data_IF_181837197355
#
_entry.id   IF_181837197355
#
_cell.length_a   1.000
_cell.length_b   1.000
_cell.length_c   1.000
_cell.angle_alpha   90.00
_cell.angle_beta   90.00
_cell.angle_gamma   90.00
#
_symmetry.space_group_name_H-M   'P 1'
#
loop_
_entity.id
_entity.type
_entity.pdbx_description
1 polymer ?
#
# COMPACT_ATOMS: atom_id res chain seq x y z
N UNK A 1 -10.36 16.44 15.45
CA UNK A 1 -11.22 15.25 15.04
C UNK A 1 -12.73 15.31 15.61
N UNK A 2 -13.50 16.30 15.17
CA UNK A 2 -14.92 15.72 15.28
C UNK A 2 -16.04 14.38 15.24
N UNK A 3 -15.74 13.37 16.70
CA UNK A 3 -16.44 12.06 15.79
C UNK A 3 -17.80 12.45 16.11
N UNK A 4 -18.66 12.91 15.17
CA UNK A 4 -19.87 12.55 14.96
C UNK A 4 -20.51 11.07 15.05
N UNK A 5 -20.88 10.17 16.04
CA UNK A 5 -20.96 9.19 15.75
C UNK A 5 -22.00 8.53 15.17
N UNK A 6 -21.91 7.78 14.22
CA UNK A 6 -23.14 7.30 13.49
C UNK A 6 -23.05 7.78 11.99
N UNK A 7 -21.92 8.65 11.54
CA UNK A 7 -21.44 9.07 9.94
C UNK A 7 -20.24 8.11 9.63
N UNK A 8 -20.50 7.63 8.03
CA UNK A 8 -18.93 6.87 7.91
C UNK A 8 -18.26 7.74 7.39
N UNK A 9 -17.09 8.21 7.60
CA UNK A 9 -16.44 9.07 7.23
C UNK A 9 -14.80 8.35 6.69
N UNK A 10 -14.51 8.89 5.71
CA UNK A 10 -13.45 8.27 4.60
C UNK A 10 -12.65 9.50 4.76
N UNK A 11 -11.15 8.71 5.59
CA UNK A 11 -10.11 9.61 5.89
C UNK A 11 -9.28 10.05 4.30
N UNK A 12 -8.91 10.91 4.29
CA UNK A 12 -8.05 11.32 3.18
C UNK A 12 -6.38 10.96 3.71
N UNK A 13 -5.63 10.31 2.97
CA UNK A 13 -3.87 10.02 3.08
C UNK A 13 -3.10 11.51 3.08
N UNK A 14 -2.30 11.40 3.49
CA UNK A 14 -0.67 12.69 3.33
C UNK A 14 -0.81 13.09 1.65
N UNK A 15 -1.44 13.01 0.96
CA UNK A 15 -1.14 12.95 -0.35
C UNK A 15 -3.08 13.58 -1.08
N UNK A 16 -3.81 13.68 -0.15
CA UNK A 16 -5.30 14.43 -0.49
C UNK A 16 -5.74 13.30 -0.44
N UNK A 17 -5.54 11.97 -1.08
CA UNK A 17 -6.48 11.61 -1.18
C UNK A 17 -7.19 10.32 -0.61
N UNK A 18 -8.55 9.74 -1.00
CA UNK A 18 -9.18 8.92 -0.25
C UNK A 18 -8.86 7.65 -0.22
N UNK A 19 -7.91 7.56 -1.06
CA UNK A 19 -7.47 6.10 -0.86
C UNK A 19 -5.94 6.13 -1.20
N UNK A 20 -5.15 5.07 -0.65
CA UNK A 20 -3.68 4.85 -0.34
C UNK A 20 -3.76 3.23 -1.48
N UNK A 21 -2.94 3.77 -1.81
CA UNK A 21 -2.49 2.10 -2.51
C UNK A 21 -1.50 1.38 -1.99
N UNK A 22 -1.93 -0.17 -2.14
CA UNK A 22 -1.26 -1.17 -1.08
C UNK A 22 0.22 -1.54 -1.47
N UNK A 23 0.81 -0.96 -1.60
CA UNK A 23 2.56 -0.84 -1.95
C UNK A 23 3.06 -0.54 -0.95
N UNK A 24 4.54 -1.17 -0.94
CA UNK A 24 5.54 -1.31 -0.20
C UNK A 24 6.62 -1.32 -0.85
N UNK A 25 7.54 -0.40 -0.73
CA UNK A 25 9.03 -0.37 -1.51
C UNK A 25 9.64 -0.36 -0.39
N UNK A 26 10.90 -0.96 -0.53
CA UNK A 26 11.84 -1.40 0.65
C UNK A 26 13.43 -0.65 -0.39
N UNK A 27 13.89 0.20 0.19
CA UNK A 27 15.16 0.68 0.26
C UNK A 27 16.05 -0.19 1.51
N UNK A 28 17.30 0.13 1.49
CA UNK A 28 18.62 -0.21 2.13
C UNK A 28 18.67 0.41 3.40
N UNK A 29 17.67 1.81 3.82
CA UNK A 29 17.59 2.35 4.93
C UNK A 29 16.13 2.36 5.47
N UNK A 30 15.52 2.33 4.48
CA UNK A 30 13.78 2.99 4.93
C UNK A 30 13.22 1.97 3.94
N UNK A 31 11.52 2.01 4.96
CA UNK A 31 10.82 1.15 3.78
C UNK A 31 9.34 2.18 3.74
N UNK A 32 9.48 2.35 2.23
CA UNK A 32 8.06 3.91 1.54
C UNK A 32 6.87 2.65 1.42
N UNK A 33 6.10 3.74 1.58
CA UNK A 33 4.69 2.99 1.41
C UNK A 33 3.82 3.94 0.96
N UNK A 34 2.64 3.28 0.28
CA UNK A 34 1.35 4.26 -0.13
C UNK A 34 1.72 4.42 -1.55
N UNK A 35 1.55 6.13 -1.66
CA UNK A 35 1.90 6.37 -3.03
C UNK A 35 3.15 6.79 -3.40
N UNK A 36 4.04 7.04 -2.42
CA UNK A 36 5.68 6.99 -2.79
C UNK A 36 6.03 5.90 -3.16
N UNK A 37 5.36 4.49 -2.89
CA UNK A 37 6.22 3.25 -2.98
C UNK A 37 5.49 2.80 -4.19
N UNK A 38 4.20 3.10 -4.68
CA UNK A 38 3.72 2.82 -6.14
C UNK A 38 4.41 4.20 -7.37
N UNK A 39 4.75 5.30 -6.85
CA UNK A 39 6.12 5.57 -7.72
C UNK A 39 7.46 5.27 -7.92
N UNK A 40 8.28 4.87 -6.81
CA UNK A 40 8.93 4.25 -6.80
C UNK A 40 9.10 2.72 -7.75
N UNK A 41 8.13 2.35 -7.96
CA UNK A 41 7.82 0.87 -8.62
C UNK A 41 8.42 1.33 -10.07
N UNK A 42 8.30 2.61 -10.58
CA UNK A 42 8.94 2.84 -11.90
C UNK A 42 10.43 3.52 -11.80
N UNK A 43 11.36 3.34 -10.49
CA UNK A 43 12.23 3.68 -10.54
C UNK A 43 13.35 2.47 -10.49
N UNK A 44 12.57 1.65 -9.04
CA UNK A 44 13.50 0.03 -8.81
C UNK A 44 12.14 -1.04 -7.86
N UNK A 45 11.41 -1.37 -9.59
CA UNK A 45 10.26 -2.08 -9.45
C UNK A 45 10.86 -3.66 -8.72
N UNK A 46 11.85 -4.15 -8.79
CA UNK A 46 12.22 -5.27 -7.83
C UNK A 46 12.18 -5.31 -6.53
N UNK A 47 12.40 -4.02 -5.77
CA UNK A 47 12.38 -3.88 -3.96
C UNK A 47 11.00 -3.40 -3.91
N UNK A 48 10.12 -3.82 -5.08
CA UNK A 48 8.83 -2.96 -4.55
C UNK A 48 7.55 -4.16 -4.72
N UNK A 49 7.10 -4.17 -3.79
CA UNK A 49 6.33 -5.36 -3.22
C UNK A 49 4.46 -4.51 -3.63
N UNK A 50 3.44 -5.62 -4.57
CA UNK A 50 2.29 -4.92 -4.74
C UNK A 50 1.41 -6.48 -4.63
N UNK A 51 0.22 -6.30 -4.53
CA UNK A 51 -0.45 -7.59 -5.36
C UNK A 51 -0.69 -8.59 -3.69
N UNK A 52 -0.06 -8.44 -2.67
CA UNK A 52 0.31 -9.19 -1.83
C UNK A 52 -1.25 -9.68 -1.15
N UNK A 53 -2.15 -9.05 -1.01
CA UNK A 53 -3.44 -9.69 -0.83
C UNK A 53 -3.88 -10.77 -1.43
N UNK A 54 -3.39 -10.74 -2.27
CA UNK A 54 -3.15 -12.02 -3.92
C UNK A 54 -2.74 -13.33 -3.44
N UNK A 55 -1.96 -12.94 -2.30
CA UNK A 55 -0.92 -14.38 -1.73
C UNK A 55 -0.84 -14.36 -0.32
N UNK A 56 -1.58 -13.62 0.09
CA UNK A 56 -2.05 -13.76 1.67
C UNK A 56 -2.92 -15.44 1.83
N UNK A 57 -1.83 -16.53 3.02
CA UNK A 57 -2.88 -17.35 2.89
C UNK A 57 -3.07 -18.40 1.58
N UNK A 58 -2.14 -18.66 0.74
CA UNK A 58 -1.81 -19.27 -0.41
C UNK A 58 -0.75 -20.02 -0.11
N UNK A 59 -0.20 -21.25 -0.41
CA UNK A 59 1.09 -21.95 -0.49
C UNK A 59 1.54 -21.64 -1.74
N UNK A 60 3.18 -21.21 -1.98
CA UNK A 60 3.74 -21.40 -3.02
C UNK A 60 3.77 -22.32 -4.21
N UNK A 61 3.92 -23.11 -3.61
CA UNK A 61 3.35 -24.63 -4.47
C UNK A 61 2.30 -24.53 -5.20
N UNK A 62 1.14 -23.57 -4.72
CA UNK A 62 0.01 -23.51 -5.01
C UNK A 62 -0.32 -22.65 -6.25
N UNK A 63 -0.68 -23.39 -7.86
CA UNK A 63 -0.64 -22.51 -8.55
C UNK A 63 -1.45 -21.49 -9.17
N UNK A 64 -1.16 -20.16 -9.68
CA UNK A 64 -1.93 -18.64 -9.79
C UNK A 64 -3.05 -19.12 -10.63
#
# INVERSE_FOLDING_TARGET
>A
MSTVIGKLEVFENDHGQRTTPSYVAFSEFDCIIGNEAKIHTIVDPVNTVYDAKRLIGRKFTEKV
#
